data_IF_858751748931
#
_entry.id   IF_858751748931
#
_cell.length_a   1.000
_cell.length_b   1.000
_cell.length_c   1.000
_cell.angle_alpha   90.00
_cell.angle_beta   90.00
_cell.angle_gamma   90.00
#
_symmetry.space_group_name_H-M   'P 1'
#
loop_
_entity.id
_entity.type
_entity.pdbx_description
1 polymer ?
#
# COMPACT_ATOMS: atom_id res chain seq x y z
N UNK A 1 -5.71 16.80 1.26
CA UNK A 1 -6.62 17.35 2.20
C UNK A 1 -7.72 16.81 2.59
N UNK A 2 -7.89 17.49 4.11
CA UNK A 2 -8.89 16.81 4.89
C UNK A 2 -10.28 18.21 5.31
N UNK A 3 -12.23 17.74 4.97
CA UNK A 3 -12.85 18.88 5.39
C UNK A 3 -13.61 17.69 6.69
N UNK A 4 -14.15 18.60 7.74
CA UNK A 4 -14.95 17.92 8.21
C UNK A 4 -16.50 18.05 7.68
N UNK A 5 -16.89 17.14 7.35
CA UNK A 5 -18.57 17.04 7.38
C UNK A 5 -19.63 17.95 8.13
N UNK A 6 -19.57 18.05 9.40
CA UNK A 6 -20.34 19.10 9.90
C UNK A 6 -20.28 20.16 9.58
N UNK A 7 -18.73 20.69 9.36
CA UNK A 7 -18.25 22.34 8.96
C UNK A 7 -18.94 22.51 7.17
N UNK A 8 -18.81 21.65 6.63
CA UNK A 8 -19.37 22.11 5.02
C UNK A 8 -20.92 21.48 5.05
N UNK A 9 -21.50 21.10 6.26
CA UNK A 9 -22.86 20.87 5.98
C UNK A 9 -23.64 22.48 6.94
N UNK A 10 -22.79 22.89 7.72
CA UNK A 10 -23.45 24.11 7.97
C UNK A 10 -23.08 25.66 7.10
N UNK A 11 -22.64 25.24 5.95
CA UNK A 11 -22.45 26.60 5.00
C UNK A 11 -23.94 26.65 4.16
N UNK A 12 -23.90 28.36 4.14
CA UNK A 12 -25.14 28.58 2.89
C UNK A 12 -23.92 29.61 2.00
N UNK A 13 -24.80 29.33 0.51
CA UNK A 13 -25.56 28.49 0.02
C UNK A 13 -24.49 26.96 -0.46
N UNK A 14 -24.64 26.04 0.06
CA UNK A 14 -24.28 24.60 0.56
C UNK A 14 -23.45 23.90 -1.01
N UNK A 15 -24.03 24.25 -1.91
CA UNK A 15 -23.72 23.49 -3.30
C UNK A 15 -22.97 24.45 -4.35
N UNK A 16 -22.69 26.19 -3.71
CA UNK A 16 -21.95 27.06 -4.81
C UNK A 16 -20.77 26.65 -3.64
N UNK A 17 -20.88 26.55 -2.21
CA UNK A 17 -19.22 26.58 -1.98
C UNK A 17 -19.31 25.17 -2.41
N UNK A 18 -19.24 23.75 -2.04
CA UNK A 18 -19.01 22.72 -2.24
C UNK A 18 -18.40 22.63 -3.69
N UNK A 19 -19.01 23.58 -4.99
CA UNK A 19 -18.40 23.76 -6.08
C UNK A 19 -17.35 24.41 -6.15
N UNK A 20 -16.99 25.55 -5.69
CA UNK A 20 -16.39 26.24 -5.42
C UNK A 20 -14.82 25.21 -4.63
N UNK A 21 -15.03 24.66 -3.89
CA UNK A 21 -13.68 24.01 -3.06
C UNK A 21 -13.43 23.32 -3.77
N UNK A 22 -13.94 22.09 -4.43
CA UNK A 22 -13.82 21.00 -5.50
C UNK A 22 -13.53 21.02 -6.64
N UNK A 23 -13.80 22.37 -7.05
CA UNK A 23 -13.30 22.50 -8.32
C UNK A 23 -11.83 22.46 -9.07
N UNK A 24 -11.27 22.75 -7.77
CA UNK A 24 -9.33 22.60 -7.83
C UNK A 24 -9.27 21.62 -8.23
N UNK A 25 -9.88 20.59 -7.40
CA UNK A 25 -9.69 19.17 -7.69
C UNK A 25 -10.13 18.26 -8.45
N UNK A 26 -10.52 19.58 -9.88
CA UNK A 26 -10.85 18.68 -10.94
C UNK A 26 -12.69 18.00 -10.58
N UNK A 27 -13.41 18.34 -10.27
CA UNK A 27 -14.69 17.97 -10.16
C UNK A 27 -15.59 18.91 -10.50
N UNK A 28 -16.37 18.39 -11.47
CA UNK A 28 -17.88 19.31 -11.92
C UNK A 28 -18.76 19.42 -11.41
N UNK A 29 -19.40 20.67 -11.46
CA UNK A 29 -20.92 21.05 -11.04
C UNK A 29 -21.81 19.79 -10.46
N UNK A 30 -22.05 19.13 -11.55
CA UNK A 30 -22.92 17.21 -11.70
C UNK A 30 -22.50 16.59 -10.88
N UNK A 31 -21.19 16.88 -10.28
CA UNK A 31 -20.59 15.70 -9.43
C UNK A 31 -20.57 16.40 -8.16
N UNK A 32 -21.31 17.64 -7.56
CA UNK A 32 -21.29 17.90 -6.10
C UNK A 32 -22.92 17.18 -5.86
N UNK A 33 -23.72 16.54 -5.99
CA UNK A 33 -24.99 16.05 -5.88
C UNK A 33 -23.86 14.93 -5.27
N UNK A 34 -23.42 14.07 -5.73
CA UNK A 34 -22.77 13.20 -5.92
C UNK A 34 -21.69 13.00 -3.98
N UNK A 35 -21.23 14.00 -3.96
CA UNK A 35 -19.90 13.96 -3.25
C UNK A 35 -21.25 14.55 -2.03
N UNK A 36 -21.76 15.00 -2.37
CA UNK A 36 -23.01 15.50 -1.15
C UNK A 36 -23.63 14.42 -0.60
N UNK A 37 -24.31 13.38 -1.23
CA UNK A 37 -24.32 12.14 -0.77
C UNK A 37 -23.31 10.74 0.73
N UNK A 38 -22.26 11.48 0.12
CA UNK A 38 -21.07 11.00 0.92
C UNK A 38 -21.25 11.34 2.34
N UNK A 39 -21.90 12.54 2.99
CA UNK A 39 -22.27 13.14 4.07
C UNK A 39 -22.86 12.13 5.27
N UNK A 40 -24.25 11.32 4.42
CA UNK A 40 -24.39 10.03 4.70
C UNK A 40 -23.68 8.73 4.80
N UNK A 41 -23.04 8.82 4.04
CA UNK A 41 -22.43 7.52 3.31
C UNK A 41 -21.67 7.09 4.38
N UNK A 42 -22.01 5.17 4.71
CA UNK A 42 -20.39 4.93 5.61
C UNK A 42 -19.08 5.04 5.12
N UNK A 43 -18.01 5.22 5.95
CA UNK A 43 -17.02 5.10 5.98
C UNK A 43 -16.30 4.25 4.92
N UNK A 44 -15.57 4.64 3.58
CA UNK A 44 -15.10 3.88 2.52
C UNK A 44 -15.65 4.32 1.14
N UNK A 45 -16.66 4.94 0.92
CA UNK A 45 -17.09 5.23 0.19
C UNK A 45 -16.79 6.76 -0.35
N UNK A 46 -16.53 7.06 -1.96
CA UNK A 46 -15.75 7.96 -2.20
C UNK A 46 -16.16 8.27 -4.02
N UNK A 47 -15.69 9.59 -4.15
CA UNK A 47 -16.31 9.99 -5.90
C UNK A 47 -15.05 10.23 -6.10
N UNK A 48 -14.80 9.93 -7.42
CA UNK A 48 -13.91 10.65 -8.33
C UNK A 48 -14.25 11.53 -9.06
N UNK A 49 -13.31 12.25 -9.44
CA UNK A 49 -12.87 13.20 -10.74
C UNK A 49 -11.93 12.83 -11.74
N UNK A 50 -11.48 13.07 -12.84
CA UNK A 50 -9.86 12.72 -13.69
C UNK A 50 -8.71 12.37 -12.48
N UNK A 51 -8.80 13.47 -11.84
CA UNK A 51 -7.69 13.75 -10.76
C UNK A 51 -7.02 13.45 -9.52
N UNK A 52 -8.19 13.93 -8.95
CA UNK A 52 -8.88 13.50 -7.31
C UNK A 52 -9.46 12.55 -6.99
N UNK A 53 -9.90 11.93 -5.91
CA UNK A 53 -10.71 11.17 -4.98
C UNK A 53 -11.48 11.81 -3.79
N UNK A 54 -12.51 12.44 -4.07
CA UNK A 54 -13.31 12.91 -2.24
C UNK A 54 -13.51 10.90 -1.58
N UNK A 55 -13.32 10.60 -0.68
CA UNK A 55 -13.28 9.85 0.47
C UNK A 55 -14.17 10.19 1.86
N UNK A 56 -14.94 9.37 2.46
CA UNK A 56 -15.67 9.51 3.27
C UNK A 56 -14.90 9.02 4.57
N UNK A 57 -14.02 9.59 5.09
CA UNK A 57 -13.85 8.82 6.44
C UNK A 57 -14.31 9.46 7.71
N UNK A 58 -14.78 8.53 8.19
CA UNK A 58 -15.65 8.83 9.62
C UNK A 58 -16.46 10.40 9.15
N UNK A 59 -16.23 10.89 10.33
CA UNK A 59 -16.51 13.07 10.18
C UNK A 59 -16.06 13.49 8.91
N UNK A 60 -14.56 12.80 8.28
CA UNK A 60 -13.96 13.68 7.49
C UNK A 60 -14.55 13.71 5.81
N UNK A 61 -14.27 14.22 4.61
CA UNK A 61 -13.88 14.14 3.28
C UNK A 61 -12.47 14.09 3.29
N UNK A 62 -11.66 13.29 2.74
CA UNK A 62 -10.40 13.25 2.53
C UNK A 62 -10.25 13.56 1.19
N UNK A 63 -9.72 14.20 0.53
CA UNK A 63 -9.69 14.85 -1.34
C UNK A 63 -7.90 14.08 -1.25
N UNK A 64 -7.75 13.03 -1.70
CA UNK A 64 -6.72 13.02 -2.07
C UNK A 64 -6.23 13.04 -3.45
N UNK A 65 -4.76 12.83 -4.25
CA UNK A 65 -5.20 12.53 -5.93
C UNK A 65 -5.33 11.21 -5.99
N UNK A 66 -5.93 11.25 -7.48
CA UNK A 66 -5.89 9.92 -7.86
C UNK A 66 -4.55 9.77 -8.52
N UNK A 67 -3.28 9.25 -7.40
CA UNK A 67 -1.97 8.42 -8.35
C UNK A 67 -2.74 7.79 -8.96
N UNK A 68 -1.88 7.84 -10.31
CA UNK A 68 -2.43 7.09 -11.87
C UNK A 68 -1.19 5.94 -11.31
N UNK A 69 -2.10 4.71 -10.41
CA UNK A 69 -1.16 3.60 -9.82
C UNK A 69 -0.99 3.02 -11.58
N UNK A 70 -0.27 3.47 -12.27
CA UNK A 70 0.33 2.48 -13.50
C UNK A 70 0.37 1.47 -12.51
N UNK A 71 -0.13 -0.20 -12.94
CA UNK A 71 -0.10 -1.00 -12.73
C UNK A 71 1.47 -1.67 -12.93
N UNK A 72 2.22 -1.14 -12.37
CA UNK A 72 3.79 -1.10 -12.54
C UNK A 72 4.35 -2.55 -12.07
N UNK A 73 4.44 -3.30 -12.75
CA UNK A 73 4.89 -5.04 -12.36
C UNK A 73 6.12 -4.72 -12.82
N UNK A 74 7.30 -4.33 -11.66
CA UNK A 74 8.65 -4.18 -11.34
C UNK A 74 9.33 -5.70 -10.97
N UNK A 75 10.19 -6.05 -12.21
CA UNK A 75 10.54 -7.24 -12.06
C UNK A 75 12.53 -6.64 -11.44
N UNK A 76 12.65 -7.87 -10.54
CA UNK A 76 13.94 -7.49 -10.08
C UNK A 76 14.33 -8.80 -10.04
N UNK A 77 15.71 -8.77 -10.56
CA UNK A 77 16.73 -9.98 -11.41
C UNK A 77 17.51 -10.29 -9.89
N UNK A 78 18.69 -10.74 -10.02
CA UNK A 78 18.81 -11.66 -8.97
C UNK A 78 20.58 -10.44 -8.36
N UNK A 79 20.59 -10.21 -9.56
CA UNK A 79 21.89 -8.81 -9.40
C UNK A 79 21.68 -7.70 -8.75
N UNK A 80 20.08 -7.46 -8.79
CA UNK A 80 19.59 -5.75 -8.28
C UNK A 80 19.93 -5.69 -6.30
N UNK A 81 20.22 -4.78 -6.07
CA UNK A 81 20.87 -3.90 -4.81
C UNK A 81 19.75 -3.19 -4.52
N UNK A 82 19.53 -2.43 -5.50
CA UNK A 82 17.81 -1.79 -5.05
C UNK A 82 17.13 -1.53 -6.75
N UNK A 83 15.43 -1.08 -5.86
CA UNK A 83 14.56 -1.54 -6.98
C UNK A 83 13.71 -0.04 -6.48
N UNK A 84 13.33 1.11 -6.95
CA UNK A 84 12.59 2.20 -6.54
C UNK A 84 11.27 2.01 -7.01
N UNK A 85 9.72 1.99 -6.13
CA UNK A 85 8.24 2.22 -6.61
C UNK A 85 8.04 3.26 -5.24
N UNK A 86 6.96 3.68 -6.77
CA UNK A 86 6.54 5.18 -5.67
C UNK A 86 7.27 6.31 -5.17
N UNK A 87 7.59 6.92 -4.29
CA UNK A 87 8.25 7.06 -3.40
C UNK A 87 8.94 6.80 -2.51
N UNK A 88 9.36 5.38 -2.59
CA UNK A 88 9.90 4.59 -1.77
C UNK A 88 11.19 3.48 -2.95
N UNK A 89 11.71 2.73 -1.57
CA UNK A 89 12.77 1.88 -2.72
C UNK A 89 12.91 0.89 -1.69
N UNK A 90 13.55 -0.51 -2.52
CA UNK A 90 14.24 -1.47 -1.68
C UNK A 90 15.23 -1.22 -1.79
N UNK A 91 16.12 -1.48 -0.64
CA UNK A 91 17.53 -2.01 -0.62
C UNK A 91 17.61 -3.79 -0.40
N UNK A 92 18.41 -4.16 -1.28
CA UNK A 92 18.38 -6.03 -1.53
C UNK A 92 19.83 -6.06 -1.20
N UNK A 93 20.31 -6.85 0.01
CA UNK A 93 21.83 -7.12 0.35
C UNK A 93 21.60 -8.58 0.55
N UNK A 94 22.68 -9.12 -0.04
CA UNK A 94 22.87 -10.99 0.23
C UNK A 94 23.84 -11.24 1.19
N UNK A 95 23.80 -11.82 1.97
CA UNK A 95 24.77 -12.74 2.95
C UNK A 95 25.37 -14.37 2.95
N UNK A 96 26.71 -14.28 3.17
CA UNK A 96 26.36 -15.76 3.05
C UNK A 96 27.15 -16.17 4.78
N UNK A 97 27.01 -17.15 5.14
CA UNK A 97 26.44 -17.72 6.74
C UNK A 97 25.12 -17.52 7.55
N UNK A 98 24.82 -17.52 8.70
CA UNK A 98 23.93 -17.08 9.71
C UNK A 98 24.06 -16.21 10.01
N UNK A 99 23.08 -15.38 9.93
CA UNK A 99 22.67 -14.18 10.42
C UNK A 99 21.39 -14.09 10.98
N UNK A 100 21.26 -13.63 12.53
CA UNK A 100 20.06 -12.81 13.18
C UNK A 100 19.37 -12.08 12.08
N UNK A 101 17.83 -11.95 11.97
CA UNK A 101 17.01 -10.84 11.62
C UNK A 101 16.88 -10.00 12.89
N UNK A 102 17.00 -8.71 12.34
CA UNK A 102 16.00 -7.81 13.16
C UNK A 102 14.38 -8.09 12.63
N UNK A 103 14.16 -7.57 13.84
CA UNK A 103 12.48 -7.74 14.19
C UNK A 103 11.57 -6.87 13.32
N UNK A 104 11.89 -6.23 12.59
CA UNK A 104 10.86 -4.93 11.86
C UNK A 104 10.43 -5.48 10.54
N UNK A 105 9.30 -4.94 10.67
CA UNK A 105 8.39 -4.88 9.67
C UNK A 105 8.84 -4.34 8.17
N UNK A 106 9.58 -3.83 8.70
CA UNK A 106 10.18 -2.82 6.94
C UNK A 106 11.15 -3.49 6.42
N UNK A 107 11.55 -5.05 7.13
CA UNK A 107 13.12 -5.09 6.62
C UNK A 107 12.46 -7.03 6.55
N UNK A 108 12.44 -7.32 5.21
CA UNK A 108 12.39 -9.01 5.13
C UNK A 108 13.71 -9.36 5.22
N UNK A 109 13.74 -10.69 6.11
CA UNK A 109 15.05 -11.37 5.74
C UNK A 109 14.23 -13.47 5.03
N UNK A 110 14.75 -13.12 4.32
CA UNK A 110 14.58 -14.76 3.72
C UNK A 110 15.83 -15.17 3.03
N UNK A 111 15.64 -16.82 3.46
CA UNK A 111 16.07 -17.93 3.05
C UNK A 111 16.69 -17.83 1.19
N UNK A 112 17.49 -17.70 0.80
CA UNK A 112 17.68 -17.25 -0.86
C UNK A 112 17.61 -18.45 -1.31
N UNK A 113 17.63 -19.70 -0.89
CA UNK A 113 17.53 -21.59 -1.60
C UNK A 113 15.88 -21.78 -1.99
N UNK A 114 15.27 -20.86 -1.37
CA UNK A 114 13.71 -20.97 -1.03
C UNK A 114 13.06 -20.01 -2.27
N UNK A 115 13.90 -19.24 -3.09
CA UNK A 115 13.33 -18.04 -3.86
C UNK A 115 14.01 -18.45 -4.98
N UNK A 116 13.03 -18.33 -6.09
CA UNK A 116 13.43 -18.23 -7.56
C UNK A 116 12.97 -16.63 -8.08
N UNK A 117 14.20 -16.20 -9.06
CA UNK A 117 14.13 -15.42 -9.58
C UNK A 117 13.69 -15.16 -11.29
N UNK A 118 13.00 -14.34 -11.41
CA UNK A 118 13.44 -13.09 -11.07
C UNK A 118 12.05 -12.38 -10.50
N UNK A 119 12.30 -12.28 -9.06
CA UNK A 119 10.83 -11.50 -8.21
C UNK A 119 10.36 -10.18 -8.78
N UNK A 120 9.37 -10.31 -8.29
CA UNK A 120 7.86 -9.52 -8.81
C UNK A 120 7.57 -8.37 -7.90
N UNK A 121 7.77 -7.33 -7.85
CA UNK A 121 7.75 -6.05 -7.59
C UNK A 121 5.93 -5.89 -7.71
N UNK A 122 4.97 -5.88 -7.28
CA UNK A 122 3.57 -5.45 -7.44
C UNK A 122 2.79 -4.68 -6.62
N UNK A 123 1.57 -4.04 -7.28
CA UNK A 123 0.51 -3.92 -5.73
C UNK A 123 -0.16 -5.61 -5.99
N UNK A 124 -0.66 -5.12 -4.26
CA UNK A 124 -1.47 -6.16 -4.30
C UNK A 124 -2.79 -6.79 -4.96
N UNK A 125 -3.58 -7.58 -5.14
CA UNK A 125 -4.69 -7.43 -5.81
C UNK A 125 -5.64 -8.45 -5.33
N UNK A 126 -6.76 -8.52 -5.47
CA UNK A 126 -7.89 -9.48 -5.24
C UNK A 126 -7.47 -10.86 -5.15
N UNK A 127 -7.34 -11.69 -4.21
CA UNK A 127 -6.96 -13.17 -4.24
C UNK A 127 -6.06 -13.67 -3.35
N UNK A 128 -4.72 -12.24 -4.06
CA UNK A 128 -3.88 -12.90 -3.20
C UNK A 128 -3.89 -12.96 -1.91
N UNK A 129 -3.15 -13.76 -1.17
CA UNK A 129 -3.03 -15.05 -0.55
C UNK A 129 -1.62 -15.29 0.09
N UNK A 130 -1.09 -15.70 1.44
CA UNK A 130 0.16 -16.00 1.73
C UNK A 130 0.11 -17.07 3.18
N UNK A 131 1.29 -17.49 3.39
CA UNK A 131 1.42 -17.91 4.92
C UNK A 131 2.11 -17.19 5.72
N UNK A 132 1.72 -16.64 6.64
CA UNK A 132 2.16 -15.41 7.49
C UNK A 132 3.11 -15.71 8.17
N UNK A 133 4.47 -15.18 8.45
CA UNK A 133 5.19 -15.75 9.69
C UNK A 133 4.91 -15.83 11.03
N UNK A 134 4.91 -17.36 11.58
CA UNK A 134 4.97 -17.72 12.58
C UNK A 134 3.33 -18.70 12.45
N UNK A 135 2.64 -18.41 11.00
CA UNK A 135 1.17 -19.00 10.97
C UNK A 135 1.64 -20.51 9.77
N UNK A 136 0.34 -21.26 10.28
CA UNK A 136 0.24 -22.25 9.59
C UNK A 136 -0.61 -22.09 8.32
N UNK A 137 -1.23 -21.87 8.23
CA UNK A 137 -2.84 -21.53 7.38
C UNK A 137 -2.23 -20.34 6.97
N UNK A 138 -2.79 -20.10 5.38
CA UNK A 138 -3.04 -19.09 4.65
C UNK A 138 -3.89 -18.02 4.81
N UNK A 139 -3.39 -16.80 4.99
CA UNK A 139 -4.17 -15.55 4.72
C UNK A 139 -4.37 -14.79 3.65
N UNK A 140 -5.59 -14.36 2.87
CA UNK A 140 -5.82 -13.43 2.46
C UNK A 140 -5.26 -11.96 2.67
N UNK A 141 -4.25 -11.37 1.69
CA UNK A 141 -3.83 -10.10 1.96
C UNK A 141 -4.51 -9.12 2.25
N UNK A 142 -5.95 -9.32 1.89
CA UNK A 142 -7.27 -8.71 1.73
C UNK A 142 -7.38 -8.75 3.46
N UNK A 143 -7.56 -9.66 4.08
CA UNK A 143 -8.07 -10.08 5.32
C UNK A 143 -6.62 -9.46 6.37
N UNK A 144 -5.52 -9.66 5.83
CA UNK A 144 -4.70 -8.97 6.80
C UNK A 144 -4.40 -7.24 6.71
N UNK A 145 -4.78 -6.53 5.54
CA UNK A 145 -4.63 -5.09 5.83
C UNK A 145 -5.96 -4.57 6.05
N UNK A 146 -6.69 -5.32 6.46
CA UNK A 146 -7.89 -4.90 7.49
C UNK A 146 -7.66 -5.40 8.64
N UNK A 147 -7.23 -6.69 9.34
CA UNK A 147 -6.75 -6.72 10.55
C UNK A 147 -5.57 -6.10 11.24
N UNK A 148 -4.89 -5.01 10.50
CA UNK A 148 -4.00 -3.76 10.61
C UNK A 148 -4.62 -3.12 10.62
N UNK A 149 -5.70 -2.47 10.35
CA UNK A 149 -7.10 -1.45 10.16
C UNK A 149 -6.25 -0.43 9.70
N UNK A 150 -6.10 -0.76 8.55
CA UNK A 150 -5.49 0.26 7.42
C UNK A 150 -6.68 0.95 6.47
N UNK A 151 -6.36 2.42 6.33
CA UNK A 151 -7.27 3.15 5.63
C UNK A 151 -7.27 2.80 4.13
N UNK A 152 -8.37 2.89 3.44
CA UNK A 152 -8.52 2.26 2.06
C UNK A 152 -7.20 2.99 0.91
N UNK A 153 -7.14 3.93 1.22
CA UNK A 153 -5.70 4.33 0.28
C UNK A 153 -4.73 3.92 0.61
N UNK A 154 -4.03 3.12 2.34
CA UNK A 154 -3.03 2.34 2.65
C UNK A 154 -3.07 0.79 1.81
N UNK A 155 -4.24 0.77 1.83
CA UNK A 155 -4.53 -0.72 1.21
C UNK A 155 -4.93 -0.98 -0.35
N UNK A 156 -4.80 0.59 -1.03
CA UNK A 156 -4.85 0.43 -2.50
C UNK A 156 -3.51 0.70 -2.87
N UNK A 157 -2.65 1.24 -1.91
CA UNK A 157 -1.16 1.66 -2.28
C UNK A 157 0.11 0.15 -1.40
N UNK A 158 -0.90 -0.85 -1.09
CA UNK A 158 -0.12 -1.96 -0.57
C UNK A 158 0.48 -2.53 -1.58
N UNK A 159 1.98 -2.92 -1.25
CA UNK A 159 2.90 -3.85 -2.58
C UNK A 159 3.21 -5.21 -1.90
N UNK A 160 3.48 -5.78 -2.89
CA UNK A 160 4.18 -7.28 -2.25
C UNK A 160 4.94 -7.79 -3.30
N UNK A 161 6.05 -8.73 -2.97
CA UNK A 161 6.93 -9.05 -3.62
C UNK A 161 6.86 -10.83 -3.53
N UNK A 162 6.56 -11.56 -4.80
CA UNK A 162 6.08 -12.66 -5.06
C UNK A 162 7.23 -13.23 -6.11
N UNK A 163 7.66 -14.63 -5.55
CA UNK A 163 8.26 -15.29 -6.65
C UNK A 163 7.86 -16.51 -7.03
N UNK A 164 7.84 -16.88 -8.29
CA UNK A 164 6.98 -18.17 -8.65
C UNK A 164 5.45 -18.03 -8.44
N UNK A 165 4.67 -16.72 -8.42
CA UNK A 165 3.72 -17.06 -8.31
C UNK A 165 3.15 -16.91 -6.47
N UNK A 166 3.93 -17.22 -5.79
CA UNK A 166 3.84 -17.39 -4.30
C UNK A 166 4.62 -15.58 -3.56
N UNK A 167 3.63 -15.11 -2.80
CA UNK A 167 4.02 -14.04 -2.10
C UNK A 167 5.35 -14.41 -1.33
N UNK A 168 5.81 -13.85 -1.16
CA UNK A 168 7.11 -13.65 -0.45
C UNK A 168 6.75 -12.78 0.54
N UNK A 169 6.72 -11.75 0.31
CA UNK A 169 6.52 -10.29 1.55
C UNK A 169 5.46 -9.36 1.55
N UNK A 170 4.55 -9.12 1.71
CA UNK A 170 3.47 -8.39 1.78
C UNK A 170 4.36 -6.86 2.22
N UNK A 171 4.66 -6.30 1.30
CA UNK A 171 5.46 -5.06 1.64
C UNK A 171 5.78 -3.93 3.03
N UNK A 172 6.59 -3.92 3.95
CA UNK A 172 6.63 -3.38 5.34
C UNK A 172 5.32 -3.71 6.13
N UNK A 173 4.95 -5.19 5.78
CA UNK A 173 3.95 -5.95 7.00
C UNK A 173 4.04 -7.19 6.93
N UNK A 174 4.81 -7.70 6.62
CA UNK A 174 4.39 -9.47 6.81
C UNK A 174 5.31 -10.24 5.90
N UNK A 175 6.34 -10.89 6.18
CA UNK A 175 6.98 -11.82 5.78
C UNK A 175 6.10 -13.24 5.47
N UNK A 176 6.47 -14.21 4.42
CA UNK A 176 5.70 -15.39 4.53
C UNK A 176 6.32 -16.22 4.84
N UNK A 177 5.87 -16.99 5.78
CA UNK A 177 6.53 -18.10 6.53
C UNK A 177 7.20 -18.91 5.21
N UNK A 178 6.87 -19.61 4.68
CA UNK A 178 7.78 -20.80 3.73
C UNK A 178 9.17 -19.76 3.21
N UNK A 179 9.55 -18.69 3.16
CA UNK A 179 11.07 -17.75 2.92
C UNK A 179 11.35 -17.25 4.01
N UNK A 180 11.20 -17.84 5.11
CA UNK A 180 11.65 -17.59 6.43
C UNK A 180 13.60 -18.11 6.53
N UNK A 181 13.90 -17.59 7.08
CA UNK A 181 15.55 -18.14 7.52
C UNK A 181 15.00 -19.48 8.91
N UNK A 182 15.91 -20.09 8.64
CA UNK A 182 15.98 -21.82 9.38
C UNK A 182 17.20 -21.85 9.86
N UNK A 183 17.80 -22.78 10.80
CA UNK A 183 18.72 -22.97 11.26
C UNK A 183 19.18 -23.28 10.36
N UNK A 184 19.07 -23.60 9.37
CA UNK A 184 20.15 -24.16 8.20
C UNK A 184 20.16 -23.62 6.92
N UNK A 185 19.85 -22.22 7.09
CA UNK A 185 19.75 -21.22 6.03
C UNK A 185 21.30 -20.95 5.92
N UNK A 186 22.56 -21.07 4.58
CA UNK A 186 23.54 -20.72 4.49
C UNK A 186 23.97 -19.03 3.80
N UNK A 187 22.79 -19.00 2.93
CA UNK A 187 22.44 -17.79 2.00
C UNK A 187 21.51 -17.09 2.35
N UNK A 188 21.45 -15.61 2.48
CA UNK A 188 20.66 -15.39 3.03
C UNK A 188 20.38 -13.64 2.21
N UNK A 189 19.18 -13.40 1.45
CA UNK A 189 18.34 -11.98 0.96
C UNK A 189 17.86 -10.97 1.98
N UNK A 190 18.42 -10.20 2.50
CA UNK A 190 17.43 -8.85 3.15
C UNK A 190 16.93 -7.96 2.25
N UNK A 191 15.96 -7.88 2.31
CA UNK A 191 15.00 -6.75 1.78
C UNK A 191 14.93 -5.39 2.55
N UNK A 192 15.09 -4.56 2.36
CA UNK A 192 14.46 -3.26 3.40
C UNK A 192 13.75 -2.29 2.96
N UNK A 193 12.75 -1.58 3.20
CA UNK A 193 11.90 -0.46 2.73
C UNK A 193 12.59 0.36 3.22
N UNK A 194 12.43 1.72 2.38
CA UNK A 194 13.05 2.67 2.22
C UNK A 194 12.04 3.95 2.35
N UNK A 195 12.30 4.69 2.57
CA UNK A 195 11.42 6.04 1.79
C UNK A 195 12.46 7.04 1.49
N UNK A 196 11.95 7.85 0.23
CA UNK A 196 12.70 8.78 -0.07
C UNK A 196 12.97 9.92 1.17
N UNK A 197 14.07 10.24 1.58
CA UNK A 197 14.03 11.20 2.33
C UNK A 197 13.09 12.64 1.71
N UNK A 198 12.07 13.21 2.53
CA UNK A 198 11.48 14.29 2.02
C UNK A 198 12.56 15.28 2.33
N UNK A 199 13.50 16.13 1.28
CA UNK A 199 14.59 16.97 1.31
C UNK A 199 13.30 18.08 1.32
N UNK A 200 13.32 18.17 2.86
CA UNK A 200 12.34 19.84 2.81
C UNK A 200 13.46 20.65 2.50
N UNK A 201 13.25 21.75 1.81
CA UNK A 201 13.48 22.81 1.22
C UNK A 201 12.74 23.96 1.84
#
# INVERSE_FOLDING_TARGET
MAIAVNKMISMSPIDTIMFEVFRDFGFSAHQVPEIKKLFDAISGKSVSSTTHRVLRNRNWLLIDPIEENTHEIIVIEEGDESVSFNNSFLQIKKYDGNRLPDDSANHAWIDLETVSFPLILRPWKPGDYFYPLGMRKKKKVAKLLTDLKLSLAEKENQWVIASDRKIIWVVGRRLDDRFKLSSSSQKIMSIALKNHLKTEV
#
